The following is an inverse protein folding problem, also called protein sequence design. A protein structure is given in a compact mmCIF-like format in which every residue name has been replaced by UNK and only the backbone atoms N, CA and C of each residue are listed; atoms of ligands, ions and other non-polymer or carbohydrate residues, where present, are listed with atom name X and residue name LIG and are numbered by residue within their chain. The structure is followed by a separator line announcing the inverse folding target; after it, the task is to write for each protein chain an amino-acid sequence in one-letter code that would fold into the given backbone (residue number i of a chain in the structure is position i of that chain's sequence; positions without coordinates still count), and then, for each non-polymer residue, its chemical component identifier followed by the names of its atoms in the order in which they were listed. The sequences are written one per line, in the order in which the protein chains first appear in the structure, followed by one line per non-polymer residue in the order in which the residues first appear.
data_IF_182791156470
#
_entry.id   IF_182791156470
#
_cell.length_a   1.000
_cell.length_b   1.000
_cell.length_c   1.000
_cell.angle_alpha   90.00
_cell.angle_beta   90.00
_cell.angle_gamma   90.00
#
_symmetry.space_group_name_H-M   'P 1'
#
loop_
_entity.id
_entity.type
_entity.pdbx_description
1 polymer ?
#
# COMPACT_ATOMS: atom_id res chain seq x y z
N UNK A 1 -3.74 15.19 -9.37
CA UNK A 1 -3.05 14.20 -8.23
C UNK A 1 -3.73 13.03 -7.76
N UNK A 2 -4.70 13.50 -6.73
CA UNK A 2 -5.80 12.19 -6.16
C UNK A 2 -6.47 11.50 -7.42
N UNK A 3 -6.66 12.28 -8.92
CA UNK A 3 -7.61 11.62 -9.50
C UNK A 3 -6.91 10.54 -10.63
N UNK A 4 -5.39 10.08 -10.65
CA UNK A 4 -4.75 9.30 -11.17
C UNK A 4 -4.54 7.72 -10.21
N UNK A 5 -5.18 7.85 -9.07
CA UNK A 5 -5.65 6.06 -8.09
C UNK A 5 -6.99 5.93 -8.46
N UNK A 6 -7.81 7.13 -9.16
CA UNK A 6 -8.83 6.49 -9.35
C UNK A 6 -9.59 5.46 -10.60
N UNK A 7 -8.85 5.37 -12.02
CA UNK A 7 -9.01 4.56 -12.95
C UNK A 7 -8.07 3.42 -13.17
N UNK A 8 -7.22 3.29 -12.45
CA UNK A 8 -6.27 1.97 -12.25
C UNK A 8 -7.18 0.68 -12.01
N UNK A 9 -7.56 -0.31 -12.98
CA UNK A 9 -8.18 -1.69 -12.90
C UNK A 9 -7.57 -2.78 -11.58
N UNK A 10 -6.70 -2.15 -10.92
CA UNK A 10 -5.66 -3.42 -10.29
C UNK A 10 -5.61 -2.25 -8.98
N UNK A 11 -6.43 -2.98 -7.66
CA UNK A 11 -6.74 -3.02 -6.37
C UNK A 11 -5.13 -3.73 -5.77
N UNK A 12 -4.47 -3.86 -6.52
CA UNK A 12 -3.43 -4.92 -6.51
C UNK A 12 -1.88 -3.95 -5.36
N UNK A 13 -1.02 -2.93 -6.01
CA UNK A 13 -0.32 -2.61 -4.71
C UNK A 13 0.54 -0.96 -5.26
N UNK A 14 0.80 -0.32 -4.66
CA UNK A 14 2.01 0.92 -4.50
C UNK A 14 3.07 0.90 -4.06
N UNK A 15 3.77 1.91 -4.60
CA UNK A 15 5.35 2.27 -4.70
C UNK A 15 5.21 3.61 -3.72
N UNK A 16 6.04 3.63 -2.77
CA UNK A 16 6.28 5.16 -2.83
C UNK A 16 7.86 5.32 -2.38
N UNK A 17 8.36 6.29 -2.93
CA UNK A 17 9.57 6.29 -3.11
C UNK A 17 10.19 7.40 -2.20
N UNK A 18 11.14 7.58 -1.02
CA UNK A 18 11.21 8.61 -0.66
C UNK A 18 12.23 8.30 0.96
N UNK A 19 12.82 9.39 1.27
CA UNK A 19 13.66 9.40 2.51
C UNK A 19 13.48 10.62 3.48
N UNK A 20 12.15 11.16 3.29
CA UNK A 20 11.62 11.62 4.79
C UNK A 20 10.50 10.69 5.40
N UNK A 21 11.08 10.56 6.89
CA UNK A 21 9.80 9.89 7.47
C UNK A 21 8.51 10.46 7.37
N UNK A 22 8.26 11.51 7.75
CA UNK A 22 7.07 12.84 8.15
C UNK A 22 6.19 12.72 6.38
N UNK A 23 7.32 12.11 5.44
CA UNK A 23 6.45 12.95 4.17
C UNK A 23 5.65 11.24 3.69
N UNK A 24 6.73 10.15 4.41
CA UNK A 24 6.67 8.84 3.76
C UNK A 24 5.45 8.28 4.75
N UNK A 25 5.41 8.70 5.57
CA UNK A 25 4.25 7.89 6.65
C UNK A 25 3.02 8.76 6.49
N UNK A 26 2.86 9.84 6.02
CA UNK A 26 1.58 10.71 5.66
C UNK A 26 1.26 9.72 4.27
N UNK A 27 1.81 9.78 3.55
CA UNK A 27 1.64 8.72 2.08
C UNK A 27 1.03 7.62 2.57
N UNK A 28 1.74 6.64 3.34
CA UNK A 28 1.17 5.25 3.79
C UNK A 28 -0.77 5.72 4.56
N UNK A 29 -0.35 6.33 5.45
CA UNK A 29 -1.91 6.68 6.13
C UNK A 29 -2.75 6.86 5.09
N UNK A 30 -2.37 8.15 4.31
CA UNK A 30 -3.60 8.01 3.01
C UNK A 30 -3.89 6.77 2.55
N UNK A 31 -3.37 6.02 2.08
CA UNK A 31 -3.23 5.04 0.72
C UNK A 31 -3.12 3.63 1.55
N UNK A 32 -3.10 3.89 3.04
CA UNK A 32 -3.60 2.49 3.84
C UNK A 32 -5.12 1.68 3.43
N UNK A 33 -5.79 2.58 3.61
CA UNK A 33 -7.55 2.07 3.52
C UNK A 33 -7.78 1.88 1.96
N UNK A 34 -6.74 1.98 1.04
CA UNK A 34 -7.07 2.25 -0.61
C UNK A 34 -6.40 1.34 -1.35
N UNK A 35 -5.75 0.50 -1.05
CA UNK A 35 -4.31 -0.63 -1.72
C UNK A 35 -4.24 -1.77 -0.82
N UNK A 36 -4.47 -2.75 -1.22
CA UNK A 36 -3.74 -3.56 -0.37
C UNK A 36 -2.71 -4.44 0.10
N UNK A 37 -1.54 -3.48 -0.35
CA UNK A 37 0.03 -3.61 -0.73
C UNK A 37 0.48 -2.12 -0.78
N UNK A 38 1.08 -1.72 -0.09
CA UNK A 38 2.13 -0.58 -0.21
C UNK A 38 3.71 -1.15 -0.48
N UNK A 39 4.48 -0.67 -1.15
CA UNK A 39 5.91 -1.09 -1.25
C UNK A 39 6.76 0.14 -0.61
N UNK A 40 7.33 0.33 -0.11
CA UNK A 40 8.40 1.78 0.21
C UNK A 40 9.98 1.65 0.13
N UNK A 41 10.01 2.35 -1.21
CA UNK A 41 11.48 2.24 -1.90
C UNK A 41 11.95 1.09 -2.74
N UNK A 42 10.55 0.34 -2.96
CA UNK A 42 10.98 -1.20 -3.61
C UNK A 42 9.54 -0.79 -4.84
N UNK A 43 10.27 -0.88 -6.14
CA UNK A 43 9.78 -0.86 -6.56
C UNK A 43 8.32 -2.38 -6.82
N UNK A 44 6.83 -2.17 -7.11
CA UNK A 44 6.01 -3.06 -7.45
C UNK A 44 6.12 -4.01 -8.72
N UNK A 45 6.34 -5.27 -7.81
CA UNK A 45 6.78 -6.45 -8.61
C UNK A 45 5.22 -7.24 -8.66
N UNK A 46 4.82 -7.99 -10.29
CA UNK A 46 4.55 -8.75 -10.33
C UNK A 46 5.17 -10.24 -9.98
N UNK A 47 4.85 -11.00 -9.06
CA UNK A 47 5.49 -12.75 -8.65
C UNK A 47 5.67 -12.71 -10.28
N UNK A 48 6.61 -14.21 -10.24
CA UNK A 48 6.68 -15.35 -11.30
C UNK A 48 5.26 -14.83 -11.41
N UNK A 49 5.31 -14.93 -13.06
CA UNK A 49 4.35 -14.84 -13.92
C UNK A 49 3.45 -17.03 -14.24
N UNK A 50 3.94 -17.48 -12.81
CA UNK A 50 3.57 -18.76 -13.01
C UNK A 50 2.17 -19.64 -12.38
N UNK A 51 1.62 -18.08 -11.79
CA UNK A 51 0.30 -18.67 -11.13
C UNK A 51 -0.69 -18.41 -12.44
N UNK A 52 -1.67 -19.16 -12.15
CA UNK A 52 -2.21 -19.11 -13.30
C UNK A 52 -3.32 -17.52 -13.39
N UNK A 53 -3.10 -16.95 -14.35
CA UNK A 53 -4.44 -15.83 -14.60
C UNK A 53 -6.37 -16.33 -15.10
N UNK A 54 -6.23 -16.35 -13.32
CA UNK A 54 -8.15 -16.46 -13.25
C UNK A 54 -8.48 -15.17 -14.00
N UNK A 55 -9.09 -15.34 -14.78
CA UNK A 55 -9.66 -13.79 -15.26
C UNK A 55 -10.62 -13.04 -14.34
N UNK A 56 -11.07 -12.08 -14.04
CA UNK A 56 -11.76 -11.91 -13.10
C UNK A 56 -13.04 -10.35 -13.79
N UNK A 57 -14.04 -10.54 -14.38
CA UNK A 57 -14.69 -10.09 -16.09
C UNK A 57 -14.72 -8.67 -15.04
N UNK A 58 -14.37 -7.59 -15.91
CA UNK A 58 -15.31 -6.13 -16.28
C UNK A 58 -15.78 -5.34 -14.93
N UNK A 59 -15.16 -4.39 -14.80
CA UNK A 59 -15.63 -3.02 -14.88
C UNK A 59 -17.59 -2.84 -14.50
N UNK A 60 -17.31 -2.93 -13.06
CA UNK A 60 -18.54 -2.34 -12.25
C UNK A 60 -18.73 -0.79 -12.50
N UNK A 61 -18.92 -0.34 -13.60
CA UNK A 61 -18.79 1.58 -12.82
C UNK A 61 -20.34 1.89 -12.39
N UNK A 62 -19.91 2.18 -11.68
CA UNK A 62 -21.38 2.75 -10.82
C UNK A 62 -22.02 1.91 -10.20
N UNK A 63 -22.02 2.23 -8.38
CA UNK A 63 -22.45 1.71 -7.33
C UNK A 63 -21.42 0.51 -6.64
N UNK A 64 -20.52 1.22 -6.05
CA UNK A 64 -19.39 0.70 -4.69
C UNK A 64 -20.29 0.63 -3.61
N UNK A 65 -21.09 -0.54 -3.66
CA UNK A 65 -22.32 -1.47 -2.74
C UNK A 65 -21.44 -0.83 -1.50
N UNK A 66 -22.58 -1.00 -0.39
CA UNK A 66 -22.04 -0.99 0.68
C UNK A 66 -20.73 -2.53 1.23
N UNK A 67 -21.43 -3.45 0.18
CA UNK A 67 -21.01 -4.59 0.78
C UNK A 67 -19.42 -4.32 -0.27
N UNK A 68 -19.13 -3.94 -1.27
CA UNK A 68 -17.37 -3.16 -1.47
C UNK A 68 -16.81 -2.88 -0.56
N UNK A 69 -17.18 -1.51 -0.54
CA UNK A 69 -17.11 -0.99 0.43
C UNK A 69 -16.39 -1.30 1.73
N UNK A 70 -17.01 -1.69 2.39
CA UNK A 70 -16.75 -2.99 3.90
C UNK A 70 -15.92 -4.44 3.33
N UNK A 71 -16.26 -4.51 2.29
CA UNK A 71 -15.06 -5.65 1.69
C UNK A 71 -13.29 -4.76 1.46
N UNK A 72 -13.54 -3.61 0.93
CA UNK A 72 -12.24 -2.55 1.08
C UNK A 72 -11.75 -2.35 2.67
N UNK A 73 -12.80 -2.18 3.25
CA UNK A 73 -12.19 -1.92 4.66
C UNK A 73 -11.43 -2.86 5.78
N UNK A 74 -12.02 -4.33 4.88
CA UNK A 74 -11.68 -6.06 5.61
C UNK A 74 -10.81 -6.34 5.01
N UNK A 75 -9.85 -5.88 4.10
CA UNK A 75 -8.45 -6.53 3.79
C UNK A 75 -7.62 -5.84 4.29
N UNK A 76 -6.54 -6.25 5.11
CA UNK A 76 -5.80 -5.66 6.23
C UNK A 76 -3.85 -5.78 4.60
N UNK A 77 -3.80 -3.94 4.59
CA UNK A 77 -2.88 -3.28 3.57
C UNK A 77 -1.62 -4.08 4.39
N UNK A 78 -0.93 -4.57 3.84
CA UNK A 78 0.88 -5.37 4.09
C UNK A 78 1.41 -4.10 3.29
N UNK A 79 2.54 -3.53 4.21
CA UNK A 79 3.33 -2.56 3.99
C UNK A 79 4.58 -3.53 3.95
N UNK A 80 5.32 -2.84 2.91
CA UNK A 80 6.93 -4.00 2.37
C UNK A 80 7.45 -3.30 2.05
N UNK A 81 9.31 -3.34 2.59
CA UNK A 81 10.20 -2.56 1.74
C UNK A 81 11.47 -3.77 1.60
N UNK A 82 12.35 -3.27 0.76
CA UNK A 82 13.73 -3.70 0.88
C UNK A 82 14.45 -3.83 2.02
N UNK A 83 15.24 -5.15 2.68
CA UNK A 83 16.30 -5.48 3.54
C UNK A 83 17.15 -4.38 3.70
N UNK A 84 17.49 -3.22 3.33
CA UNK A 84 18.23 -2.63 3.58
C UNK A 84 18.55 -1.31 4.47
N UNK A 85 20.00 -1.15 5.25
CA UNK A 85 19.77 -0.18 6.09
C UNK A 85 18.79 1.13 6.17
N UNK A 86 19.31 1.90 4.88
CA UNK A 86 18.73 3.17 5.08
C UNK A 86 17.07 3.27 5.34
N UNK A 87 16.49 2.20 4.30
CA UNK A 87 15.10 1.39 4.56
C UNK A 87 14.70 1.02 5.60
N UNK A 88 15.12 0.38 6.59
CA UNK A 88 15.17 0.25 7.89
C UNK A 88 15.26 1.25 8.67
N UNK A 89 16.02 2.14 8.60
CA UNK A 89 16.31 3.99 9.23
C UNK A 89 15.00 4.35 9.45
N UNK A 90 14.77 4.40 7.59
CA UNK A 90 13.54 5.29 7.36
C UNK A 90 12.22 4.59 8.57
N UNK A 91 11.80 3.30 8.18
CA UNK A 91 10.78 2.89 8.59
C UNK A 91 10.90 3.11 10.19
N UNK A 92 11.87 2.78 11.11
CA UNK A 92 12.70 3.40 12.30
C UNK A 92 11.97 4.64 12.97
N UNK A 93 12.34 5.38 12.25
CA UNK A 93 12.21 6.95 12.55
C UNK A 93 10.73 7.04 12.33
N UNK A 94 9.96 6.86 11.32
CA UNK A 94 8.34 6.87 11.09
C UNK A 94 7.58 6.23 12.44
N UNK A 95 7.85 5.02 13.15
CA UNK A 95 7.57 4.64 14.16
C UNK A 95 7.87 5.65 15.05
N UNK A 96 8.79 5.35 15.30
CA UNK A 96 9.39 6.33 16.58
C UNK A 96 8.60 7.45 16.66
N UNK A 97 9.16 8.48 15.92
CA UNK A 97 7.82 9.90 15.74
C UNK A 97 7.04 10.13 15.54
N UNK A 98 6.21 8.36 15.36
CA UNK A 98 4.70 7.99 15.11
C UNK A 98 4.26 9.39 14.05
N UNK A 99 5.08 9.38 12.65
CA UNK A 99 4.93 9.96 11.43
C UNK A 99 3.06 9.08 10.63
N UNK A 100 2.90 7.78 11.31
CA UNK A 100 1.85 7.30 10.68
C UNK A 100 1.33 6.83 12.03
N UNK A 101 0.07 6.96 11.50
CA UNK A 101 -1.25 6.57 12.31
C UNK A 101 -1.41 4.48 12.03
N UNK A 102 -1.03 4.42 10.80
CA UNK A 102 -0.90 3.18 10.30
C UNK A 102 0.14 2.30 10.82
N UNK A 103 1.48 2.94 10.59
CA UNK A 103 2.20 2.11 11.42
C UNK A 103 3.33 2.35 12.70
N UNK A 104 2.35 1.72 13.28
CA UNK A 104 2.00 1.59 14.92
C UNK A 104 2.84 0.68 16.28
N UNK A 105 3.60 -0.11 15.38
CA UNK A 105 4.39 -1.14 16.10
C UNK A 105 5.94 -1.31 15.94
N UNK A 106 6.35 -1.39 16.47
CA UNK A 106 8.70 -1.85 16.50
C UNK A 106 8.12 -2.90 15.79
N UNK A 107 9.16 -3.04 14.63
CA UNK A 107 8.63 -4.00 13.27
C UNK A 107 10.15 -5.21 14.23
N UNK A 108 9.72 -6.30 13.83
CA UNK A 108 11.13 -7.40 14.04
C UNK A 108 11.61 -7.92 12.75
N UNK A 109 12.86 -7.38 12.46
CA UNK A 109 13.89 -8.24 11.61
C UNK A 109 14.05 -8.94 10.81
#
# INVERSE_FOLDING_TARGET
MIDYVRESDFGQQLSIFGNDPKQVGQLVDAFANQVGRININAQCQRGPDSFPFNGRKNSAEGTLSVYDALRVFSISTLVATKFQDDNKQLISEIIRNRESSFLTTDYIF
#
